data_IF_192536446901
#
_entry.id   IF_192536446901
#
_cell.length_a   1.000
_cell.length_b   1.000
_cell.length_c   1.000
_cell.angle_alpha   90.00
_cell.angle_beta   90.00
_cell.angle_gamma   90.00
#
_symmetry.space_group_name_H-M   'P 1'
#
loop_
_entity.id
_entity.type
_entity.pdbx_description
1 polymer ?
#
# COMPACT_ATOMS: atom_id res chain seq x y z
N UNK A 1 1.06 43.45 -8.33
CA UNK A 1 1.13 43.31 -6.98
C UNK A 1 -0.64 43.09 -6.48
N UNK A 2 -1.13 42.08 -6.45
CA UNK A 2 -2.30 41.96 -5.55
C UNK A 2 -2.15 40.54 -4.54
N UNK A 3 -1.77 40.63 -3.26
CA UNK A 3 -2.16 39.61 -2.30
C UNK A 3 -2.84 39.12 -2.03
N UNK A 4 -3.04 37.83 -2.62
CA UNK A 4 -4.29 36.97 -2.29
C UNK A 4 -4.42 37.25 -0.93
N UNK A 5 -5.05 37.50 0.04
CA UNK A 5 -5.16 37.46 1.03
C UNK A 5 -5.80 36.03 1.37
N UNK A 6 -4.98 35.27 2.08
CA UNK A 6 -5.56 34.04 2.52
C UNK A 6 -6.14 34.02 3.76
N UNK A 7 -7.19 33.62 3.57
CA UNK A 7 -8.24 34.07 5.13
C UNK A 7 -7.30 32.83 5.40
N UNK A 8 -7.07 33.19 6.48
CA UNK A 8 -6.53 32.83 8.16
C UNK A 8 -7.57 32.01 8.81
N UNK A 9 -7.97 30.76 9.17
CA UNK A 9 -8.99 30.05 9.94
C UNK A 9 -9.67 30.68 11.01
N UNK A 10 -10.80 31.02 10.47
CA UNK A 10 -11.28 31.44 12.31
C UNK A 10 -11.32 29.87 13.46
N UNK A 11 -10.80 30.40 14.19
CA UNK A 11 -10.48 29.24 15.09
C UNK A 11 -12.12 29.23 15.85
N UNK A 12 -12.50 27.91 15.51
CA UNK A 12 -13.67 27.18 16.19
C UNK A 12 -15.05 27.18 15.19
N UNK A 13 -14.66 27.24 13.47
CA UNK A 13 -15.21 27.04 12.38
C UNK A 13 -15.00 25.18 12.27
N UNK A 14 -16.67 24.33 12.06
CA UNK A 14 -16.49 23.09 11.19
C UNK A 14 -15.43 23.25 9.91
N UNK A 15 -14.75 21.91 10.06
CA UNK A 15 -13.99 21.85 8.69
C UNK A 15 -14.92 22.06 7.89
N UNK A 16 -14.27 22.50 6.56
CA UNK A 16 -14.93 22.12 5.46
C UNK A 16 -14.13 21.05 4.32
N UNK A 17 -15.18 19.39 4.54
CA UNK A 17 -14.20 18.49 3.90
C UNK A 17 -14.41 18.60 2.50
N UNK A 18 -13.95 18.83 1.30
CA UNK A 18 -14.53 18.48 -0.17
C UNK A 18 -15.08 17.09 -0.18
N UNK A 19 -16.11 16.20 -1.07
CA UNK A 19 -16.28 14.80 -1.35
C UNK A 19 -16.46 14.76 -3.00
N UNK A 20 -15.92 14.31 -3.40
CA UNK A 20 -15.70 14.27 -5.31
C UNK A 20 -15.96 12.94 -5.38
N UNK A 21 -17.42 12.67 -6.25
CA UNK A 21 -18.06 11.76 -6.74
C UNK A 21 -18.20 11.71 -8.07
N UNK A 22 -17.68 11.26 -9.26
CA UNK A 22 -18.56 11.05 -10.67
C UNK A 22 -19.12 9.60 -11.17
N UNK A 23 -20.25 9.54 -11.23
CA UNK A 23 -20.40 7.96 -11.96
C UNK A 23 -20.35 7.60 -12.86
N UNK A 24 -19.55 9.19 -13.57
CA UNK A 24 -18.65 8.66 -15.01
C UNK A 24 -18.00 7.49 -14.78
N UNK A 25 -17.08 7.58 -14.52
CA UNK A 25 -16.04 6.83 -13.56
C UNK A 25 -16.15 5.31 -13.83
N UNK A 26 -17.78 5.11 -13.39
CA UNK A 26 -17.92 3.80 -13.67
C UNK A 26 -18.10 3.45 -14.87
N UNK A 27 -18.22 4.09 -15.83
CA UNK A 27 -17.50 3.58 -17.02
C UNK A 27 -16.72 2.49 -17.03
N UNK A 28 -15.69 3.06 -16.31
CA UNK A 28 -14.62 1.74 -16.85
C UNK A 28 -14.63 0.49 -15.71
N UNK A 29 -15.01 -0.32 -16.63
CA UNK A 29 -15.62 -1.90 -15.92
C UNK A 29 -14.63 -2.90 -16.39
N UNK A 30 -14.97 -4.06 -16.20
CA UNK A 30 -14.04 -5.35 -17.06
C UNK A 30 -15.33 -6.03 -17.97
N UNK A 31 -14.74 -6.45 -18.76
CA UNK A 31 -15.88 -7.36 -19.48
C UNK A 31 -16.55 -8.89 -18.93
N UNK A 32 -15.55 -8.98 -18.00
CA UNK A 32 -15.87 -10.13 -17.37
C UNK A 32 -15.68 -9.61 -15.42
N UNK A 33 -16.40 -10.45 -15.14
CA UNK A 33 -16.60 -10.08 -13.81
C UNK A 33 -15.39 -10.93 -12.60
N UNK A 34 -14.51 -11.56 -13.67
CA UNK A 34 -13.19 -12.01 -13.07
C UNK A 34 -12.27 -10.86 -12.71
N UNK A 35 -12.09 -9.68 -12.72
CA UNK A 35 -11.22 -8.52 -12.13
C UNK A 35 -11.39 -8.05 -10.79
N UNK A 36 -10.64 -7.84 -9.73
CA UNK A 36 -11.15 -7.29 -8.40
C UNK A 36 -11.36 -5.72 -8.57
N UNK A 37 -10.92 -5.27 -9.67
CA UNK A 37 -11.09 -3.80 -9.49
C UNK A 37 -12.00 -3.47 -10.59
N UNK A 38 -13.02 -3.11 -9.94
CA UNK A 38 -14.38 -3.09 -10.40
C UNK A 38 -15.64 -1.56 -10.16
N UNK A 39 -16.77 -1.23 -10.93
CA UNK A 39 -17.07 0.19 -10.44
C UNK A 39 -18.19 -0.68 -8.74
N UNK A 40 -18.06 -1.65 -8.60
CA UNK A 40 -18.86 -1.66 -7.29
C UNK A 40 -18.04 -1.12 -6.12
N UNK A 41 -16.63 -1.01 -6.19
CA UNK A 41 -15.83 -0.42 -5.29
C UNK A 41 -16.65 1.24 -4.71
N UNK A 42 -16.61 1.82 -6.03
CA UNK A 42 -17.28 3.44 -5.71
C UNK A 42 -18.59 3.11 -5.40
N UNK A 43 -19.45 2.43 -6.05
CA UNK A 43 -21.11 2.04 -5.38
C UNK A 43 -21.35 1.96 -3.91
N UNK A 44 -20.18 0.90 -3.69
CA UNK A 44 -20.74 0.77 -2.00
C UNK A 44 -20.04 1.78 -1.15
N UNK A 45 -18.80 2.58 -1.36
CA UNK A 45 -18.57 3.73 -0.55
C UNK A 45 -19.56 5.07 -1.00
N UNK A 46 -20.11 4.71 -2.03
CA UNK A 46 -21.03 6.07 -2.00
C UNK A 46 -22.28 5.62 -1.26
N UNK A 47 -22.80 4.54 -1.34
CA UNK A 47 -23.88 4.17 -0.35
C UNK A 47 -24.00 4.02 0.85
N UNK A 48 -22.96 3.91 1.51
CA UNK A 48 -22.07 3.91 3.18
C UNK A 48 -22.05 5.47 3.43
N UNK A 49 -21.71 5.70 2.48
CA UNK A 49 -20.97 7.37 3.32
C UNK A 49 -22.61 8.24 3.08
N UNK A 50 -23.64 7.84 2.13
CA UNK A 50 -25.04 8.67 1.82
C UNK A 50 -26.38 7.76 3.07
N UNK A 51 -25.83 6.68 3.63
CA UNK A 51 -26.65 5.72 4.53
C UNK A 51 -26.21 6.69 5.71
N UNK A 52 -24.40 7.04 6.27
CA UNK A 52 -23.99 7.32 7.41
C UNK A 52 -24.21 9.05 7.05
N UNK A 53 -24.94 9.84 6.52
CA UNK A 53 -25.01 10.70 6.10
C UNK A 53 -23.79 12.12 6.26
N UNK A 54 -22.86 11.02 5.55
CA UNK A 54 -21.66 11.57 5.26
C UNK A 54 -21.87 12.76 4.56
N UNK A 55 -22.61 12.52 3.34
CA UNK A 55 -22.19 12.83 2.25
C UNK A 55 -22.90 14.07 2.24
N UNK A 56 -24.23 14.80 3.01
CA UNK A 56 -24.96 15.78 3.38
C UNK A 56 -24.11 16.93 4.05
N UNK A 57 -22.75 16.38 4.64
CA UNK A 57 -22.10 16.84 5.69
C UNK A 57 -20.78 17.76 4.81
N UNK A 58 -20.56 17.12 3.89
CA UNK A 58 -19.12 17.16 2.98
C UNK A 58 -20.14 18.67 1.73
N UNK A 59 -18.37 19.04 1.50
CA UNK A 59 -18.74 20.38 0.42
C UNK A 59 -18.83 18.90 -0.92
N UNK A 60 -19.88 18.37 -1.57
CA UNK A 60 -20.20 17.45 -2.93
C UNK A 60 -19.24 18.33 -4.10
N UNK A 61 -18.71 17.84 -4.79
CA UNK A 61 -17.73 17.69 -6.00
C UNK A 61 -18.18 17.49 -7.01
N UNK A 62 -18.08 17.68 -8.48
CA UNK A 62 -18.19 17.22 -9.58
C UNK A 62 -16.55 16.98 -10.06
N UNK A 63 -16.63 16.03 -10.92
CA UNK A 63 -15.34 15.30 -11.44
C UNK A 63 -15.34 16.74 -12.80
N UNK A 64 -13.97 16.93 -12.83
CA UNK A 64 -13.62 17.57 -14.14
C UNK A 64 -12.39 17.15 -15.11
N UNK A 65 -12.37 16.28 -16.34
CA UNK A 65 -11.45 15.90 -17.05
C UNK A 65 -9.77 17.13 -16.93
N UNK A 66 -8.88 16.01 -16.52
CA UNK A 66 -7.57 16.90 -16.27
C UNK A 66 -7.09 17.28 -17.75
N UNK A 67 -6.90 18.78 -17.94
CA UNK A 67 -6.28 19.11 -19.20
C UNK A 67 -4.95 18.00 -19.51
N UNK A 68 -4.65 17.97 -20.51
CA UNK A 68 -3.64 16.51 -20.95
C UNK A 68 -2.26 17.46 -20.65
N UNK A 69 -1.61 18.95 -20.82
CA UNK A 69 -0.65 19.38 -20.67
C UNK A 69 -0.03 18.86 -18.70
N UNK A 70 -1.33 18.59 -18.24
CA UNK A 70 -0.70 18.00 -16.70
C UNK A 70 -0.75 16.79 -16.25
N UNK A 71 -1.29 16.23 -17.62
CA UNK A 71 -1.32 14.71 -17.05
C UNK A 71 0.34 14.70 -17.89
N UNK A 72 0.84 15.33 -18.94
CA UNK A 72 1.65 14.74 -19.83
C UNK A 72 3.05 16.19 -19.02
N UNK A 73 2.77 16.37 -17.41
CA UNK A 73 3.95 16.90 -16.58
C UNK A 73 4.64 15.48 -16.13
N UNK A 74 4.22 14.44 -16.17
CA UNK A 74 4.74 13.05 -15.28
C UNK A 74 4.48 12.03 -16.23
N UNK A 75 3.47 11.84 -16.97
CA UNK A 75 3.80 10.25 -17.97
C UNK A 75 4.05 11.05 -19.68
N UNK A 76 4.98 10.03 -20.06
CA UNK A 76 5.64 10.38 -21.71
C UNK A 76 4.14 10.74 -22.33
N UNK A 77 4.51 11.56 -23.34
CA UNK A 77 3.48 11.71 -24.28
C UNK A 77 2.85 10.33 -25.43
N UNK A 78 3.70 9.53 -25.39
CA UNK A 78 3.36 8.00 -25.86
C UNK A 78 2.29 6.95 -25.11
N UNK A 79 2.58 7.56 -23.90
CA UNK A 79 1.47 6.68 -22.73
C UNK A 79 -0.27 7.56 -22.37
N UNK A 80 0.23 9.01 -22.71
CA UNK A 80 -0.80 9.44 -22.80
C UNK A 80 -2.17 9.22 -24.17
N UNK A 81 -1.44 8.93 -25.08
CA UNK A 81 -2.32 9.00 -26.56
C UNK A 81 -2.16 6.91 -26.56
N UNK A 82 -1.86 6.47 -25.62
CA UNK A 82 -2.26 5.18 -25.57
C UNK A 82 -3.77 5.24 -24.79
N UNK A 83 -3.87 6.48 -24.00
CA UNK A 83 -4.71 6.21 -22.81
C UNK A 83 -5.66 6.87 -23.72
N UNK A 84 -5.63 8.18 -23.90
CA UNK A 84 -6.96 8.33 -24.88
C UNK A 84 -7.72 7.65 -25.93
N UNK A 85 -6.51 7.22 -26.79
CA UNK A 85 -6.85 6.62 -28.41
C UNK A 85 -7.52 4.71 -27.65
N UNK A 86 -7.38 4.43 -26.52
CA UNK A 86 -7.47 3.04 -26.01
C UNK A 86 -9.41 2.68 -26.40
N UNK A 87 -9.94 4.06 -25.98
CA UNK A 87 -11.85 4.00 -26.13
C UNK A 87 -12.23 3.67 -27.53
N UNK A 88 -11.40 4.06 -28.32
CA UNK A 88 -11.89 3.51 -29.31
C UNK A 88 -11.66 2.13 -30.38
N UNK A 89 -10.73 1.76 -29.69
CA UNK A 89 -10.70 -0.29 -29.68
C UNK A 89 -11.71 -0.44 -29.62
N UNK A 90 -11.99 -2.04 -30.98
CA UNK A 90 -12.88 -3.09 -30.21
C UNK A 90 -12.57 -3.61 -29.35
N UNK A 91 -13.33 -4.25 -28.85
CA UNK A 91 -13.43 -5.17 -27.99
C UNK A 91 -12.35 -6.66 -27.86
N UNK A 92 -11.77 -7.00 -28.59
CA UNK A 92 -10.55 -7.66 -28.94
C UNK A 92 -9.51 -6.85 -29.37
N UNK A 93 -9.40 -5.72 -29.50
CA UNK A 93 -8.07 -5.43 -29.48
C UNK A 93 -7.47 -4.40 -27.91
N UNK A 94 -8.77 -4.12 -27.71
CA UNK A 94 -8.71 -3.77 -26.09
C UNK A 94 -7.82 -4.56 -24.88
N UNK A 95 -8.56 -6.21 -25.56
CA UNK A 95 -8.15 -7.40 -24.66
C UNK A 95 -6.37 -7.43 -25.15
N UNK A 96 -6.70 -7.71 -26.28
CA UNK A 96 -4.97 -7.94 -27.07
C UNK A 96 -3.95 -6.79 -26.13
N UNK A 97 -4.54 -5.28 -26.29
CA UNK A 97 -3.76 -4.46 -25.95
C UNK A 97 -3.37 -4.51 -24.45
N UNK A 98 -4.50 -4.95 -23.67
CA UNK A 98 -4.08 -5.07 -22.07
C UNK A 98 -3.18 -6.01 -21.56
N UNK A 99 -3.20 -7.32 -22.81
CA UNK A 99 -2.16 -8.51 -22.12
C UNK A 99 -0.54 -7.66 -22.69
N UNK A 100 -0.77 -6.83 -22.98
CA UNK A 100 1.03 -6.08 -23.39
C UNK A 100 1.56 -5.33 -22.29
N UNK A 101 0.49 -5.17 -20.61
CA UNK A 101 1.18 -4.61 -19.66
C UNK A 101 0.55 -5.37 -18.52
N UNK A 102 1.06 -5.27 -17.79
CA UNK A 102 1.18 -5.41 -16.00
C UNK A 102 -0.41 -5.65 -15.07
N UNK A 103 -1.26 -6.34 -14.78
CA UNK A 103 -1.95 -6.61 -14.31
C UNK A 103 -3.68 -5.28 -14.40
N UNK A 104 -3.58 -5.26 -16.12
CA UNK A 104 -4.28 -4.01 -16.24
C UNK A 104 -5.52 -4.46 -17.02
N UNK A 105 -6.56 -3.69 -17.32
CA UNK A 105 -7.88 -3.74 -18.11
C UNK A 105 -8.46 -2.49 -18.72
N UNK A 106 -9.15 -2.94 -20.22
CA UNK A 106 -9.32 -1.55 -20.55
C UNK A 106 -11.15 -2.07 -21.25
N UNK A 107 -11.64 -0.76 -21.31
CA UNK A 107 -12.77 -0.70 -21.69
C UNK A 107 -13.30 0.48 -22.83
N UNK A 108 -14.31 0.91 -22.73
CA UNK A 108 -14.78 1.85 -23.47
C UNK A 108 -15.00 2.98 -22.83
N UNK A 109 -15.21 3.22 -21.42
CA UNK A 109 -15.14 4.01 -20.35
C UNK A 109 -13.72 4.07 -20.20
N UNK A 110 -12.47 3.97 -19.91
CA UNK A 110 -11.28 3.84 -19.57
C UNK A 110 -10.75 5.17 -20.12
N UNK A 111 -10.66 5.34 -21.00
CA UNK A 111 -10.37 7.19 -21.29
C UNK A 111 -10.82 8.17 -20.90
N UNK A 112 -12.43 8.07 -20.32
CA UNK A 112 -12.55 9.74 -19.79
C UNK A 112 -12.94 9.42 -18.58
N UNK A 113 -12.65 8.12 -18.05
CA UNK A 113 -12.80 7.62 -16.51
C UNK A 113 -11.14 8.28 -15.86
N UNK A 114 -10.25 7.79 -16.88
CA UNK A 114 -8.54 8.13 -16.46
C UNK A 114 -8.30 9.42 -16.39
N UNK A 115 -9.20 10.26 -17.00
CA UNK A 115 -9.04 11.99 -17.35
C UNK A 115 -9.64 12.76 -16.49
N UNK A 116 -11.18 11.83 -15.81
CA UNK A 116 -11.57 12.19 -14.88
C UNK A 116 -11.20 11.58 -13.33
N UNK A 117 -10.52 10.67 -13.50
CA UNK A 117 -9.80 10.50 -12.47
C UNK A 117 -8.76 11.58 -11.71
N UNK A 118 -7.65 11.56 -12.53
CA UNK A 118 -6.67 12.51 -12.97
C UNK A 118 -7.24 14.23 -12.84
N UNK A 119 -8.01 14.58 -13.37
CA UNK A 119 -8.62 16.10 -12.99
C UNK A 119 -9.64 16.48 -11.48
N UNK A 120 -10.23 14.96 -10.84
CA UNK A 120 -10.64 15.17 -9.60
C UNK A 120 -9.63 15.50 -8.85
N UNK A 121 -8.42 14.37 -8.59
CA UNK A 121 -7.20 14.70 -7.70
C UNK A 121 -6.55 16.15 -7.66
N UNK A 122 -6.78 16.51 -9.34
CA UNK A 122 -6.19 17.77 -9.15
C UNK A 122 -6.91 19.10 -8.53
N UNK A 123 -8.13 18.95 -8.74
CA UNK A 123 -9.27 19.69 -8.29
C UNK A 123 -9.14 19.88 -6.84
N UNK A 124 -9.30 19.04 -6.11
CA UNK A 124 -9.89 19.01 -4.86
C UNK A 124 -8.26 19.16 -4.14
N UNK A 125 -6.95 18.95 -4.87
CA UNK A 125 -5.60 19.23 -4.02
C UNK A 125 -5.46 20.92 -4.00
N UNK A 126 -5.80 21.09 -5.19
CA UNK A 126 -5.94 23.82 -5.76
C UNK A 126 -6.82 23.75 -4.63
N UNK A 127 -7.99 23.10 -4.27
CA UNK A 127 -8.81 23.66 -3.38
C UNK A 127 -7.96 23.46 -1.64
N UNK A 128 -7.80 22.53 -1.56
CA UNK A 128 -7.04 22.40 -0.21
C UNK A 128 -5.37 23.51 -0.33
N UNK A 129 -5.16 23.41 -1.07
CA UNK A 129 -3.91 24.16 -1.11
C UNK A 129 -4.29 25.72 -1.33
N UNK A 130 -5.19 26.13 -1.49
CA UNK A 130 -5.94 27.45 -1.27
C UNK A 130 -6.54 27.53 -0.14
N UNK A 131 -6.55 27.23 0.29
CA UNK A 131 -7.26 27.15 1.59
C UNK A 131 -9.10 26.75 1.65
N UNK A 132 -9.63 26.90 0.21
CA UNK A 132 -11.23 27.18 0.48
C UNK A 132 -11.70 25.59 0.56
N UNK A 133 -10.94 24.62 1.09
CA UNK A 133 -11.24 23.57 1.69
C UNK A 133 -10.02 23.17 2.90
N UNK A 134 -10.82 22.31 3.92
CA UNK A 134 -9.54 22.01 4.96
C UNK A 134 -9.11 21.20 4.49
N UNK A 135 -9.66 19.97 3.54
CA UNK A 135 -8.79 18.59 3.37
C UNK A 135 -10.29 18.01 2.59
N UNK A 136 -10.21 16.81 1.96
CA UNK A 136 -10.67 16.74 0.69
C UNK A 136 -10.42 14.90 0.77
N UNK A 137 -11.36 14.44 -0.09
CA UNK A 137 -11.71 13.10 -0.57
C UNK A 137 -12.22 13.04 -1.92
N UNK A 138 -11.04 12.36 -2.92
CA UNK A 138 -11.58 12.39 -4.05
C UNK A 138 -12.06 10.79 -4.45
N UNK A 139 -13.15 10.43 -4.26
CA UNK A 139 -13.50 8.70 -4.50
C UNK A 139 -13.18 9.06 -6.22
N UNK A 140 -12.16 8.19 -6.74
CA UNK A 140 -11.55 8.39 -8.13
C UNK A 140 -11.41 6.79 -8.52
N UNK A 141 -11.91 6.83 -9.94
CA UNK A 141 -11.66 5.16 -11.01
C UNK A 141 -11.16 5.48 -11.88
N UNK A 142 -10.08 5.16 -12.28
CA UNK A 142 -9.20 3.85 -12.46
C UNK A 142 -8.28 4.65 -10.92
N UNK A 143 -7.49 3.73 -10.41
CA UNK A 143 -6.42 4.08 -9.18
C UNK A 143 -5.09 4.63 -9.94
N UNK A 144 -4.51 5.24 -8.82
CA UNK A 144 -2.76 5.79 -10.01
C UNK A 144 -1.59 5.54 -9.45
N UNK A 145 -1.18 5.00 -8.36
CA UNK A 145 -0.38 4.81 -7.86
C UNK A 145 0.90 3.88 -8.46
N UNK A 146 0.43 3.18 -9.16
CA UNK A 146 1.97 2.08 -9.56
C UNK A 146 1.88 2.86 -11.14
N UNK A 147 0.82 3.44 -12.00
CA UNK A 147 0.50 3.90 -13.13
C UNK A 147 2.39 4.65 -13.42
N UNK A 148 3.32 3.91 -14.16
CA UNK A 148 4.72 4.63 -14.20
C UNK A 148 4.79 5.70 -15.47
N UNK A 149 6.00 6.24 -15.65
CA UNK A 149 6.32 6.89 -16.77
C UNK A 149 5.60 6.94 -17.56
N UNK A 150 5.79 5.81 -18.49
CA UNK A 150 6.19 5.28 -19.63
C UNK A 150 4.46 4.09 -20.01
N UNK A 151 4.09 3.51 -19.31
CA UNK A 151 3.08 2.81 -18.82
C UNK A 151 1.76 2.28 -17.79
N UNK A 152 0.96 1.67 -18.53
CA UNK A 152 -0.06 1.87 -16.97
C UNK A 152 0.22 0.33 -16.70
N UNK A 153 0.07 0.22 -15.03
CA UNK A 153 0.12 -1.20 -14.78
C UNK A 153 -0.63 -1.03 -13.07
N UNK A 154 -0.88 -2.53 -12.90
CA UNK A 154 -1.58 -2.49 -11.58
C UNK A 154 -3.06 -1.58 -11.16
N UNK A 155 -4.17 -1.95 -12.35
CA UNK A 155 -4.94 -1.41 -12.62
C UNK A 155 -4.88 -0.05 -12.90
N UNK A 156 -3.91 0.79 -12.73
CA UNK A 156 -3.82 2.31 -12.67
C UNK A 156 -3.33 2.54 -14.36
N UNK A 157 -4.34 3.90 -14.74
CA UNK A 157 -4.06 4.21 -16.11
C UNK A 157 -3.07 5.53 -16.27
N UNK A 158 -3.56 6.21 -15.05
CA UNK A 158 -2.45 7.79 -14.67
C UNK A 158 -2.23 7.64 -13.52
N UNK A 159 -0.92 8.34 -12.86
CA UNK A 159 -0.76 8.46 -11.66
C UNK A 159 -1.27 10.04 -11.20
N UNK A 160 -2.89 9.96 -10.43
CA UNK A 160 -3.40 10.42 -9.97
C UNK A 160 -2.88 11.56 -8.66
N UNK A 161 -1.94 10.93 -8.03
CA UNK A 161 -1.47 11.70 -7.30
C UNK A 161 -0.23 12.65 -7.24
N UNK A 162 0.47 11.80 -8.66
CA UNK A 162 2.00 12.32 -8.96
C UNK A 162 1.52 13.62 -9.96
N UNK A 163 0.53 13.11 -11.15
CA UNK A 163 -0.53 14.62 -11.62
C UNK A 163 -0.44 15.68 -11.01
N UNK A 164 -0.87 15.52 -9.12
CA UNK A 164 -1.41 16.54 -8.72
C UNK A 164 -0.36 17.20 -7.81
N UNK A 165 0.40 16.38 -7.51
CA UNK A 165 1.28 17.20 -6.66
C UNK A 165 2.86 17.88 -7.39
N UNK A 166 2.95 17.30 -8.95
CA UNK A 166 3.34 17.83 -9.59
C UNK A 166 3.04 19.17 -10.47
N UNK A 167 1.40 19.10 -10.29
CA UNK A 167 0.89 20.31 -10.88
C UNK A 167 0.72 21.72 -9.71
N UNK A 168 0.95 21.38 -8.35
CA UNK A 168 1.16 21.95 -7.45
C UNK A 168 1.84 22.72 -7.32
N UNK A 169 3.60 22.07 -7.68
CA UNK A 169 4.69 22.05 -7.80
C UNK A 169 5.06 23.66 -8.66
N UNK A 170 4.74 22.95 -9.63
CA UNK A 170 5.04 23.64 -10.81
C UNK A 170 4.28 24.29 -11.60
N UNK A 171 2.70 24.52 -11.51
CA UNK A 171 1.82 25.05 -12.24
C UNK A 171 1.10 26.10 -11.21
N UNK A 172 1.06 26.07 -10.10
CA UNK A 172 0.49 26.52 -9.60
C UNK A 172 1.24 27.13 -8.25
N UNK A 173 2.48 27.51 -8.47
CA UNK A 173 3.58 27.77 -7.33
C UNK A 173 3.32 29.14 -6.43
N UNK A 174 1.89 30.13 -6.62
CA UNK A 174 1.33 31.32 -6.20
C UNK A 174 0.43 30.31 -5.21
N UNK A 175 0.44 29.63 -4.60
CA UNK A 175 -0.36 28.82 -3.84
C UNK A 175 0.31 28.45 -2.69
N UNK A 176 1.63 28.87 -2.58
CA UNK A 176 2.51 28.47 -1.67
C UNK A 176 2.90 27.42 -1.41
N UNK A 177 2.90 26.20 -2.24
CA UNK A 177 2.69 24.82 -1.87
C UNK A 177 4.55 24.35 -2.08
N UNK A 178 5.53 24.06 -1.00
CA UNK A 178 6.63 23.77 -2.00
C UNK A 178 7.04 22.49 -1.44
N UNK A 179 6.49 21.77 0.04
CA UNK A 179 7.06 20.84 0.15
C UNK A 179 5.88 19.80 0.03
N UNK A 180 5.68 18.81 -0.26
CA UNK A 180 4.37 17.99 -0.28
C UNK A 180 5.17 16.49 0.28
N UNK A 181 4.30 16.43 1.47
CA UNK A 181 4.12 14.79 1.85
C UNK A 181 3.24 13.78 1.15
N UNK A 182 4.12 12.79 0.52
CA UNK A 182 2.79 11.46 -0.20
C UNK A 182 3.30 10.66 0.59
N UNK A 183 1.76 9.84 1.52
CA UNK A 183 1.48 8.87 2.34
C UNK A 183 1.07 7.96 1.30
N UNK A 184 1.44 6.80 1.47
CA UNK A 184 0.71 5.43 0.51
C UNK A 184 0.59 4.08 1.54
N UNK A 185 -0.76 4.53 1.97
CA UNK A 185 -0.69 3.23 2.98
C UNK A 185 -1.48 1.88 2.26
N UNK A 186 -2.14 2.12 0.73
CA UNK A 186 -2.43 0.69 -0.04
C UNK A 186 -1.55 -0.14 0.59
N UNK A 187 -1.94 -1.37 0.51
CA UNK A 187 -1.19 -2.62 0.61
C UNK A 187 0.04 -2.79 -0.54
N UNK A 188 0.18 -2.06 -1.76
CA UNK A 188 0.90 -2.60 -2.87
C UNK A 188 1.84 -0.99 -2.41
N UNK A 189 3.02 -1.17 -2.61
CA UNK A 189 4.02 -0.25 -2.88
C UNK A 189 3.59 0.49 -4.52
N UNK A 190 3.59 1.79 -4.10
CA UNK A 190 3.25 2.83 -4.94
C UNK A 190 4.52 3.06 -6.09
N UNK A 191 5.05 1.97 -6.77
CA UNK A 191 6.39 1.81 -7.45
C UNK A 191 6.19 3.31 -8.69
N UNK A 192 5.04 3.43 -9.14
CA UNK A 192 4.77 4.46 -10.03
C UNK A 192 5.10 5.72 -9.40
N UNK A 193 4.60 6.13 -8.21
CA UNK A 193 4.73 7.42 -7.30
C UNK A 193 6.23 7.61 -6.84
N UNK A 194 6.55 6.33 -6.73
CA UNK A 194 8.19 6.29 -5.77
C UNK A 194 9.09 6.96 -7.32
N UNK A 195 9.11 6.07 -8.21
CA UNK A 195 9.62 6.38 -9.39
C UNK A 195 9.34 8.08 -9.97
N UNK A 196 8.19 8.61 -9.57
CA UNK A 196 7.94 9.86 -10.21
C UNK A 196 8.56 10.92 -9.46
N UNK A 197 9.49 10.72 -8.68
CA UNK A 197 10.06 11.62 -7.29
C UNK A 197 11.20 10.99 -6.72
N UNK A 198 11.72 10.20 -7.22
CA UNK A 198 13.01 9.27 -6.77
C UNK A 198 13.85 10.28 -6.22
N UNK A 199 14.16 11.40 -7.32
CA UNK A 199 15.09 12.42 -7.28
C UNK A 199 14.92 13.55 -6.90
N UNK A 200 13.84 14.19 -6.23
CA UNK A 200 12.99 15.99 -6.69
C UNK A 200 12.51 15.48 -4.62
N UNK A 201 13.76 16.69 -3.91
CA UNK A 201 13.44 16.46 -2.51
C UNK A 201 12.15 17.37 -1.96
N UNK A 202 11.63 17.84 -2.80
CA UNK A 202 10.49 18.85 -2.63
C UNK A 202 9.64 17.99 -2.11
N UNK A 203 9.32 16.38 -2.65
CA UNK A 203 8.36 15.22 -2.12
C UNK A 203 8.92 14.68 -1.31
N UNK A 204 8.55 14.57 -0.12
CA UNK A 204 8.69 12.92 0.35
C UNK A 204 7.75 12.01 0.31
N UNK A 205 8.14 10.94 -0.59
CA UNK A 205 6.94 9.59 -0.48
C UNK A 205 7.76 8.82 0.63
N UNK A 206 6.39 8.04 1.35
CA UNK A 206 5.93 7.37 2.11
C UNK A 206 5.19 6.02 1.86
N UNK A 207 5.68 4.50 1.70
CA UNK A 207 4.93 3.88 1.46
C UNK A 207 5.04 3.13 2.29
N UNK A 208 4.27 2.33 2.89
CA UNK A 208 4.16 0.92 3.95
C UNK A 208 3.31 -0.30 3.05
N UNK A 209 3.96 -1.10 2.78
CA UNK A 209 3.07 -2.10 2.03
C UNK A 209 3.50 -3.34 1.79
N UNK A 210 2.66 -4.51 1.77
CA UNK A 210 2.95 -5.56 2.10
C UNK A 210 4.25 -6.56 0.84
N UNK A 211 5.28 -6.61 1.44
CA UNK A 211 6.39 -7.43 0.61
C UNK A 211 6.82 -8.66 0.35
N UNK A 212 6.82 -9.03 1.60
CA UNK A 212 7.17 -10.62 1.40
C UNK A 212 8.64 -10.53 0.61
N UNK A 213 9.74 -10.09 1.12
CA UNK A 213 10.97 -9.92 0.22
C UNK A 213 10.62 -10.09 -1.21
N UNK A 214 9.95 -9.57 -1.68
CA UNK A 214 9.71 -9.49 -3.25
C UNK A 214 8.97 -10.57 -3.73
N UNK A 215 8.02 -11.24 -2.75
CA UNK A 215 7.19 -12.20 -3.45
C UNK A 215 5.39 -11.84 -3.37
N UNK A 216 5.39 -10.59 -3.03
CA UNK A 216 4.45 -9.91 -3.06
C UNK A 216 3.86 -8.62 -4.14
N UNK A 217 3.42 -8.43 -4.86
CA UNK A 217 3.08 -8.12 -5.88
C UNK A 217 3.28 -6.41 -5.85
N UNK A 218 4.62 -5.86 -6.15
CA UNK A 218 4.59 -5.83 -7.81
C UNK A 218 5.92 -6.62 -8.13
N UNK A 219 6.37 -7.43 -6.88
CA UNK A 219 7.15 -8.22 -7.36
C UNK A 219 8.52 -7.63 -7.88
N UNK A 220 8.92 -6.13 -7.28
CA UNK A 220 9.87 -5.50 -7.29
C UNK A 220 10.71 -5.03 -6.42
N UNK A 221 12.03 -5.34 -6.51
CA UNK A 221 13.38 -5.40 -5.46
C UNK A 221 13.27 -4.00 -4.60
N UNK A 222 12.68 -2.75 -5.48
CA UNK A 222 13.22 -1.71 -5.16
C UNK A 222 11.78 -0.93 -4.21
N UNK A 223 10.79 -2.21 -3.89
CA UNK A 223 9.96 -1.43 -2.79
C UNK A 223 10.84 -1.79 -1.19
N UNK A 224 11.70 -2.52 -1.36
CA UNK A 224 12.66 -2.75 -0.25
C UNK A 224 13.19 -0.95 0.87
N UNK A 225 13.09 -1.68 1.85
CA UNK A 225 13.68 -0.38 2.48
C UNK A 225 14.88 0.62 2.19
N UNK A 226 16.09 -0.27 1.50
CA UNK A 226 17.10 0.37 1.40
C UNK A 226 17.02 1.37 -0.35
N UNK A 227 15.87 1.77 -1.04
CA UNK A 227 15.55 2.09 -1.71
C UNK A 227 15.24 4.18 -1.46
N UNK A 228 16.23 4.38 -0.97
CA UNK A 228 15.98 5.53 -0.39
C UNK A 228 15.46 6.66 -0.96
N UNK A 229 15.93 6.87 -2.80
CA UNK A 229 15.66 7.81 -3.46
C UNK A 229 17.24 7.93 -4.15
N UNK A 230 17.77 9.51 -5.12
CA UNK A 230 19.03 8.94 -5.48
C UNK A 230 19.13 10.83 -5.99
N UNK A 231 20.59 11.07 -5.98
CA UNK A 231 20.62 12.03 -6.33
C UNK A 231 20.38 13.46 -5.22
N UNK A 232 19.51 14.10 -5.77
CA UNK A 232 19.17 15.03 -4.95
C UNK A 232 18.21 14.91 -4.25
N UNK A 233 17.05 13.35 -4.29
CA UNK A 233 16.09 13.16 -3.48
C UNK A 233 16.29 11.92 -2.38
N UNK A 234 17.90 11.47 -2.32
CA UNK A 234 18.54 10.71 -1.45
C UNK A 234 18.50 11.09 0.04
N UNK A 235 17.27 9.85 0.72
CA UNK A 235 16.84 10.42 1.72
C UNK A 235 14.73 10.46 2.11
N UNK A 236 14.77 11.30 0.72
CA UNK A 236 12.97 11.68 0.24
C UNK A 236 12.12 10.40 -0.07
N UNK A 237 12.72 8.94 -0.10
CA UNK A 237 11.81 8.09 -0.15
C UNK A 237 11.92 7.06 0.74
N UNK A 238 10.91 7.08 1.73
CA UNK A 238 11.16 6.33 2.61
C UNK A 238 9.44 4.41 2.53
N UNK A 239 10.31 3.46 2.34
CA UNK A 239 9.63 2.02 2.21
C UNK A 239 9.49 1.31 3.04
N UNK A 240 8.52 0.90 4.19
CA UNK A 240 7.96 0.24 4.98
C UNK A 240 7.51 -0.95 4.64
N UNK A 241 8.53 -2.16 3.86
CA UNK A 241 8.51 -3.32 3.64
C UNK A 241 7.40 -4.47 4.55
N UNK A 242 6.44 -4.96 4.75
CA UNK A 242 6.06 -5.78 5.48
C UNK A 242 6.23 -7.27 5.49
N UNK A 243 6.97 -8.02 5.74
CA UNK A 243 7.66 -9.08 5.70
C UNK A 243 6.79 -10.36 5.44
N UNK A 244 5.29 -9.98 6.08
CA UNK A 244 4.53 -11.08 5.92
C UNK A 244 3.07 -10.27 5.63
N UNK A 245 1.92 -10.68 5.09
CA UNK A 245 0.55 -10.35 5.38
C UNK A 245 0.05 -10.30 7.00
N UNK A 246 -1.14 -10.40 7.13
CA UNK A 246 -2.05 -9.83 8.85
C UNK A 246 -1.52 -8.91 9.63
N UNK A 247 -0.23 -7.82 9.21
CA UNK A 247 -0.19 -6.91 9.83
C UNK A 247 -1.60 -5.91 9.70
N UNK A 248 -1.80 -5.25 11.00
CA UNK A 248 -3.19 -4.72 11.83
C UNK A 248 -2.75 -2.96 12.40
N UNK A 249 -3.50 -2.61 13.28
CA UNK A 249 -3.77 -1.93 13.42
C UNK A 249 -2.87 -1.25 14.53
N UNK A 250 -2.13 -2.01 14.80
CA UNK A 250 -0.71 -2.01 15.97
C UNK A 250 0.50 -1.79 14.83
N UNK A 251 0.85 -2.58 13.85
CA UNK A 251 2.11 -2.52 12.87
C UNK A 251 2.03 -1.32 12.30
N UNK A 252 0.91 -0.79 11.50
CA UNK A 252 0.59 0.30 10.68
C UNK A 252 1.14 1.53 11.90
N UNK A 253 0.30 1.49 13.09
CA UNK A 253 0.48 2.67 13.78
C UNK A 253 1.91 2.84 14.41
N UNK A 254 2.86 1.97 14.74
CA UNK A 254 4.48 1.87 15.52
C UNK A 254 4.99 2.53 13.79
N UNK A 255 5.01 1.65 12.46
CA UNK A 255 5.44 2.70 11.56
C UNK A 255 5.44 4.09 11.62
N UNK A 256 3.99 4.35 11.45
CA UNK A 256 3.45 6.14 11.76
C UNK A 256 4.82 6.50 13.21
N UNK A 257 4.15 6.28 13.70
CA UNK A 257 5.14 6.90 15.25
C UNK A 257 6.79 6.80 15.34
N UNK A 258 6.93 5.56 14.76
CA UNK A 258 8.40 5.27 14.70
C UNK A 258 9.09 5.80 13.10
N UNK A 259 8.62 5.89 12.50
CA UNK A 259 9.13 6.17 11.14
C UNK A 259 8.64 7.47 10.72
N UNK A 260 7.31 7.50 9.90
CA UNK A 260 6.53 8.70 9.46
C UNK A 260 6.37 9.81 10.53
N UNK A 261 5.69 10.16 11.80
CA UNK A 261 5.31 11.10 12.68
C UNK A 261 6.86 11.71 12.47
N UNK A 262 8.18 11.22 13.05
CA UNK A 262 9.30 12.18 13.20
C UNK A 262 9.90 12.60 11.86
N UNK A 263 9.41 11.91 10.95
CA UNK A 263 10.37 12.45 9.69
C UNK A 263 9.35 13.46 9.41
N UNK A 264 8.03 13.62 9.26
CA UNK A 264 7.50 14.19 9.14
C UNK A 264 7.06 15.97 9.96
N UNK A 265 7.56 16.23 10.84
CA UNK A 265 7.63 16.83 11.68
C UNK A 265 8.99 17.32 11.21
N UNK A 266 10.15 17.20 10.90
CA UNK A 266 11.26 17.14 10.61
C UNK A 266 11.51 17.61 9.21
N UNK A 267 10.61 17.30 7.85
CA UNK A 267 9.93 17.48 6.87
C UNK A 267 8.75 18.86 6.91
N UNK A 268 8.04 19.40 7.63
CA UNK A 268 7.17 20.39 7.85
C UNK A 268 6.80 19.94 6.19
N UNK A 269 5.38 19.43 5.98
CA UNK A 269 5.41 18.93 4.69
C UNK A 269 4.15 20.53 4.36
N UNK A 270 3.77 21.59 3.57
CA UNK A 270 2.60 22.24 3.16
C UNK A 270 1.37 21.61 2.90
N UNK A 271 1.59 20.41 2.21
CA UNK A 271 0.31 19.52 1.79
C UNK A 271 0.49 18.22 2.28
N UNK A 272 -0.17 17.28 2.12
CA UNK A 272 -0.46 15.86 2.33
C UNK A 272 -1.22 15.02 1.17
N UNK A 273 -0.36 14.71 0.16
CA UNK A 273 -1.55 13.82 -0.60
C UNK A 273 -1.87 12.41 0.17
N UNK A 274 -2.42 11.72 0.32
CA UNK A 274 -2.96 10.81 0.64
C UNK A 274 -3.38 9.48 -0.37
N UNK A 275 -2.19 8.50 -1.13
CA UNK A 275 -3.07 7.07 -2.19
C UNK A 275 -3.57 6.49 -1.14
N UNK A 276 -5.24 6.54 -1.01
CA UNK A 276 -5.64 6.05 0.08
C UNK A 276 -6.46 4.65 -0.40
N UNK A 277 -5.48 3.51 -0.84
CA UNK A 277 -5.86 2.23 -0.65
C UNK A 277 -6.65 2.15 0.56
N UNK A 278 -7.62 0.81 0.11
CA UNK A 278 -8.12 0.15 1.61
C UNK A 278 -8.11 -1.01 1.46
N UNK A 279 -7.09 -1.99 0.82
CA UNK A 279 -6.39 -3.56 0.40
C UNK A 279 -6.07 -3.80 1.36
N UNK A 280 -5.44 -3.05 2.14
CA UNK A 280 -4.92 -3.49 3.41
C UNK A 280 -6.13 -4.02 5.05
N UNK A 281 -6.90 -3.47 5.00
CA UNK A 281 -8.30 -3.64 5.27
C UNK A 281 -8.73 -5.06 5.65
N UNK A 282 -9.04 -5.03 7.44
CA UNK A 282 -9.88 -6.54 7.14
C UNK A 282 -10.52 -7.19 6.60
N UNK A 283 -10.49 -8.08 6.17
CA UNK A 283 -12.04 -8.46 5.21
C UNK A 283 -11.29 -8.54 3.39
N UNK A 284 -10.10 -7.64 2.96
CA UNK A 284 -9.63 -7.81 1.95
C UNK A 284 -9.02 -9.02 1.23
N UNK A 285 -9.28 -9.37 0.61
CA UNK A 285 -8.80 -11.21 0.02
C UNK A 285 -7.43 -10.60 -0.69
N UNK A 286 -6.94 -9.47 -1.12
CA UNK A 286 -5.61 -9.05 -2.06
C UNK A 286 -4.87 -8.76 -1.14
N UNK A 287 -4.38 -7.88 -0.14
CA UNK A 287 -3.99 -7.86 0.50
C UNK A 287 -3.38 -8.47 1.73
N UNK A 288 -4.58 -9.25 2.74
CA UNK A 288 -4.52 -10.14 3.69
C UNK A 288 -4.41 -9.36 4.88
N UNK A 289 -4.27 -8.17 4.61
CA UNK A 289 -3.18 -7.16 6.23
C UNK A 289 -5.19 -7.31 7.01
N UNK A 290 -4.60 -6.72 7.81
CA UNK A 290 -5.89 -6.75 9.04
C UNK A 290 -6.15 -5.36 9.76
N UNK A 291 -5.88 -4.15 9.22
CA UNK A 291 -6.36 -2.89 9.31
C UNK A 291 -7.97 -2.62 9.66
N UNK A 292 -8.51 -2.62 10.97
CA UNK A 292 -9.88 -1.88 11.11
C UNK A 292 -10.54 -0.83 10.28
N UNK A 293 -11.08 -0.04 10.21
CA UNK A 293 -11.77 0.89 10.30
C UNK A 293 -11.56 1.99 11.01
N UNK A 294 -11.56 1.61 12.35
CA UNK A 294 -10.64 2.83 13.13
C UNK A 294 -9.36 2.60 13.33
N UNK A 295 -8.78 1.91 13.07
CA UNK A 295 -6.88 1.79 12.53
C UNK A 295 -6.70 2.78 11.33
N UNK A 296 -6.87 2.46 10.63
CA UNK A 296 -7.59 3.91 9.36
C UNK A 296 -7.94 4.93 9.93
N UNK A 297 -9.02 5.21 10.38
CA UNK A 297 -9.48 6.30 11.15
C UNK A 297 -8.11 7.37 12.31
N UNK A 298 -7.38 5.92 13.17
CA UNK A 298 -6.12 6.35 13.75
C UNK A 298 -5.33 7.07 13.13
N UNK A 299 -4.46 6.16 11.99
CA UNK A 299 -3.84 6.43 11.21
C UNK A 299 -3.98 8.22 10.16
N UNK A 300 -5.54 8.58 10.30
CA UNK A 300 -5.79 9.74 9.48
C UNK A 300 -5.81 11.16 11.24
N UNK A 301 -6.25 10.51 11.68
CA UNK A 301 -5.98 11.16 12.77
C UNK A 301 -4.63 12.13 12.99
N UNK A 302 -3.76 10.96 13.36
CA UNK A 302 -2.15 11.64 13.64
C UNK A 302 -1.70 12.14 12.30
N UNK A 303 -2.28 12.04 11.09
CA UNK A 303 -1.03 13.02 9.88
C UNK A 303 -2.35 14.28 10.05
N UNK A 304 -3.58 14.41 10.02
CA UNK A 304 -4.06 15.63 10.86
C UNK A 304 -3.23 17.23 11.56
N UNK A 305 -2.53 16.46 12.23
CA UNK A 305 -1.59 17.22 12.96
C UNK A 305 -0.19 18.04 12.34
N UNK A 306 -0.62 17.55 11.12
CA UNK A 306 0.87 18.25 9.87
C UNK A 306 0.32 19.20 8.76
N UNK A 307 0.70 19.58 8.55
CA UNK A 307 0.53 20.76 7.12
C UNK A 307 -1.01 21.42 7.61
N UNK A 308 -1.37 22.10 8.36
CA UNK A 308 -2.31 22.33 9.19
C UNK A 308 -3.51 21.82 8.51
N UNK A 309 -3.24 20.06 8.46
CA UNK A 309 -4.84 19.63 8.45
C UNK A 309 -4.81 20.09 6.89
N UNK A 310 -4.18 20.10 6.21
CA UNK A 310 -4.78 20.25 4.63
C UNK A 310 -4.08 18.44 3.90
N UNK A 311 -4.92 18.06 4.05
CA UNK A 311 -4.91 16.69 3.71
C UNK A 311 -5.91 15.97 2.65
N UNK A 312 -5.23 15.48 1.37
CA UNK A 312 -6.54 15.20 0.38
C UNK A 312 -5.93 13.42 0.13
N UNK A 313 -7.07 13.04 0.19
CA UNK A 313 -7.57 11.88 0.00
C UNK A 313 -7.61 11.42 -1.15
N UNK A 314 -6.66 10.37 -2.32
CA UNK A 314 -6.99 10.25 -3.81
C UNK A 314 -7.16 8.50 -3.59
N UNK A 315 -8.45 8.37 -3.61
CA UNK A 315 -8.81 6.82 -3.45
C UNK A 315 -7.83 5.71 -4.95
N UNK A 316 -7.10 5.42 -4.38
CA UNK A 316 -6.58 3.82 -4.95
C UNK A 316 -7.01 2.48 -4.49
N UNK A 317 -6.62 1.33 -4.48
CA UNK A 317 -7.05 -0.14 -4.10
C UNK A 317 -8.36 -0.46 -2.89
N UNK A 318 -8.69 -1.38 -2.45
CA UNK A 318 -9.60 -1.97 -1.68
C UNK A 318 -10.49 -2.55 -2.81
N UNK A 319 -10.51 -4.00 -2.38
CA UNK A 319 -11.27 -4.85 -3.32
C UNK A 319 -12.32 -5.86 -2.34
N UNK A 320 -12.60 -6.05 -1.30
CA UNK A 320 -13.81 -6.35 -0.84
C UNK A 320 -14.93 -4.78 -0.71
N UNK A 321 -16.07 -4.77 -1.29
CA UNK A 321 -16.72 -3.84 -0.95
C UNK A 321 -17.21 -2.94 0.21
N UNK A 322 -17.12 -4.20 0.99
CA UNK A 322 -17.81 -3.96 2.64
C UNK A 322 -16.65 -2.76 3.50
N UNK A 323 -15.34 -4.31 3.45
CA UNK A 323 -14.17 -3.65 3.88
C UNK A 323 -14.20 -2.17 3.72
N UNK A 324 -13.72 -1.44 2.12
CA UNK A 324 -13.53 -0.44 1.24
C UNK A 324 -14.48 0.61 1.85
N UNK A 325 -15.63 0.37 2.02
CA UNK A 325 -17.09 1.21 2.49
C UNK A 325 -16.87 1.84 3.53
N UNK A 326 -16.65 1.10 4.74
CA UNK A 326 -16.44 1.25 6.12
C UNK A 326 -15.44 1.93 6.62
N UNK A 327 -14.33 1.63 5.86
CA UNK A 327 -13.24 2.37 5.89
C UNK A 327 -12.91 3.57 5.52
N UNK A 328 -13.47 4.02 3.81
CA UNK A 328 -13.71 5.23 3.86
C UNK A 328 -14.12 5.93 4.84
N UNK A 329 -16.07 5.59 4.92
CA UNK A 329 -16.60 5.86 5.82
C UNK A 329 -15.54 6.49 7.12
N UNK A 330 -15.05 5.51 7.95
CA UNK A 330 -14.41 6.19 9.42
C UNK A 330 -13.57 7.14 9.04
N UNK A 331 -12.47 7.34 7.52
CA UNK A 331 -11.38 8.38 7.73
C UNK A 331 -12.47 9.49 7.30
N UNK A 332 -13.78 9.70 6.65
CA UNK A 332 -14.78 10.51 6.23
C UNK A 332 -15.12 11.30 7.20
N UNK A 333 -15.47 10.60 8.40
CA UNK A 333 -16.08 11.47 9.68
C UNK A 333 -14.91 12.10 10.50
N UNK A 334 -13.71 11.35 10.42
CA UNK A 334 -12.53 11.76 11.08
C UNK A 334 -12.58 13.05 10.54
N UNK A 335 -12.08 13.52 9.21
CA UNK A 335 -11.84 14.84 8.56
C UNK A 335 -12.81 15.64 8.68
N UNK A 336 -14.30 15.13 9.02
CA UNK A 336 -15.23 15.86 9.41
C UNK A 336 -15.68 16.54 10.74
N UNK A 337 -14.14 15.94 11.65
CA UNK A 337 -14.19 16.19 13.13
C UNK A 337 -14.43 15.30 14.19
N UNK A 338 -15.34 14.45 13.45
CA UNK A 338 -16.08 13.15 14.58
C UNK A 338 -15.23 12.63 15.52
N UNK A 339 -15.86 12.40 16.61
CA UNK A 339 -14.82 11.74 17.26
C UNK A 339 -15.04 10.08 17.61
N UNK A 340 -14.36 9.17 17.03
CA UNK A 340 -14.07 7.75 17.02
C UNK A 340 -13.66 7.54 18.61
N UNK A 341 -13.88 5.91 19.00
CA UNK A 341 -13.63 5.35 19.86
C UNK A 341 -12.76 3.84 19.72
N UNK A 342 -11.36 4.39 20.15
CA UNK A 342 -10.11 2.91 19.87
C UNK A 342 -10.56 1.88 20.81
N UNK A 343 -11.93 1.10 20.51
CA UNK A 343 -12.19 -0.72 21.03
C UNK A 343 -10.96 -1.28 20.61
N UNK A 344 -9.59 -0.93 21.49
CA UNK A 344 -8.31 -1.73 21.24
C UNK A 344 -8.55 -3.06 22.10
N UNK A 345 -8.12 -3.62 22.65
CA UNK A 345 -7.14 -4.76 23.56
C UNK A 345 -5.88 -4.63 23.22
N UNK A 346 -5.17 -4.60 24.13
CA UNK A 346 -3.34 -4.58 23.67
C UNK A 346 -2.77 -5.20 22.94
N UNK A 347 -3.20 -3.53 22.08
CA UNK A 347 -2.55 -3.53 20.44
C UNK A 347 -0.57 -3.96 20.46
N UNK A 348 -0.32 -5.13 20.24
CA UNK A 348 0.76 -5.66 19.91
C UNK A 348 1.37 -5.58 18.94
N UNK A 349 2.13 -4.90 18.45
CA UNK A 349 3.20 -4.93 17.04
C UNK A 349 3.78 -6.57 16.71
N UNK A 350 3.90 -7.07 15.58
CA UNK A 350 4.66 -8.04 15.37
C UNK A 350 6.62 -8.08 15.46
N UNK A 351 6.86 -8.74 16.35
CA UNK A 351 8.30 -8.99 16.17
C UNK A 351 9.11 -8.73 14.75
N UNK A 352 8.32 -8.85 13.45
CA UNK A 352 8.82 -8.59 12.47
C UNK A 352 8.75 -7.06 12.04
N UNK A 353 7.51 -6.56 12.47
CA UNK A 353 7.20 -5.14 12.12
C UNK A 353 8.24 -4.15 13.10
N UNK A 354 8.69 -4.82 14.06
CA UNK A 354 9.90 -3.94 14.85
C UNK A 354 11.18 -4.11 13.94
N UNK A 355 11.48 -5.22 13.54
CA UNK A 355 12.79 -5.58 12.92
C UNK A 355 12.57 -4.44 11.54
N UNK A 356 11.69 -4.35 10.83
CA UNK A 356 11.36 -3.56 9.93
C UNK A 356 11.72 -2.06 10.20
N UNK A 357 11.20 -1.67 11.25
CA UNK A 357 10.68 -0.46 11.78
C UNK A 357 12.51 0.06 11.61
N UNK A 358 13.07 -1.05 12.76
CA UNK A 358 14.67 -0.32 13.17
C UNK A 358 15.54 -0.89 11.73
N UNK A 359 15.32 -1.60 10.68
CA UNK A 359 16.03 -1.36 9.73
C UNK A 359 16.32 -0.05 8.31
N UNK A 360 14.12 -0.13 8.59
CA UNK A 360 14.20 1.43 7.67
C UNK A 360 14.97 2.41 8.77
N UNK A 361 14.94 2.56 9.91
CA UNK A 361 15.82 4.01 10.83
C UNK A 361 16.71 3.74 10.65
N UNK A 362 17.51 2.47 10.34
CA UNK A 362 18.98 2.56 10.57
C UNK A 362 19.41 2.88 8.76
N UNK A 363 18.39 3.06 8.26
CA UNK A 363 18.67 3.23 6.77
C UNK A 363 18.77 4.70 6.19
N UNK A 364 17.75 5.61 7.42
CA UNK A 364 17.29 6.74 7.02
C UNK A 364 17.94 7.49 8.29
N UNK A 365 18.83 7.07 9.09
CA UNK A 365 19.20 8.05 10.25
C UNK A 365 20.53 9.34 9.68
N UNK A 366 20.67 8.98 8.62
CA UNK A 366 21.87 10.20 8.38
C UNK A 366 21.53 10.53 7.57
N UNK A 367 20.41 10.49 6.95
CA UNK A 367 19.19 12.09 6.35
C UNK A 367 18.37 12.65 7.11
N UNK A 368 17.72 11.81 8.08
CA UNK A 368 16.98 11.72 9.03
C UNK A 368 17.35 12.15 10.55
N UNK A 369 18.16 12.43 11.00
CA UNK A 369 18.82 12.30 12.56
C UNK A 369 17.59 12.33 13.64
N UNK A 370 16.35 13.13 13.52
CA UNK A 370 15.23 12.55 14.23
C UNK A 370 15.30 10.58 14.37
N UNK A 371 15.67 9.81 13.53
CA UNK A 371 15.67 8.91 13.85
C UNK A 371 16.98 8.37 14.05
N UNK A 372 17.71 8.70 14.92
CA UNK A 372 18.93 8.13 15.56
C UNK A 372 18.64 7.63 16.98
N UNK A 373 17.41 8.41 17.63
CA UNK A 373 17.22 7.34 18.85
C UNK A 373 16.76 5.70 18.82
N UNK A 374 17.23 5.70 19.91
CA UNK A 374 16.99 3.90 20.36
C UNK A 374 15.13 4.20 20.33
N UNK A 375 15.02 2.66 19.38
CA UNK A 375 13.66 2.55 19.63
C UNK A 375 13.45 2.09 21.00
N UNK A 376 11.88 2.10 21.49
CA UNK A 376 12.13 1.66 23.00
C UNK A 376 12.23 0.00 22.92
N UNK A 377 12.92 -0.53 24.28
CA UNK A 377 13.03 -1.46 24.10
C UNK A 377 12.44 -2.42 25.10
N UNK A 378 11.14 -1.53 25.84
CA UNK A 378 10.03 -2.74 26.75
C UNK A 378 8.88 -2.61 26.05
N UNK A 379 8.46 -2.89 24.81
CA UNK A 379 7.38 -3.10 24.05
C UNK A 379 7.07 -4.58 24.10
N UNK A 380 5.68 -5.35 24.35
CA UNK A 380 5.37 -6.07 24.12
C UNK A 380 4.86 -6.34 22.97
N UNK A 381 5.92 -7.62 21.89
CA UNK A 381 5.39 -7.82 20.92
C UNK A 381 5.10 -9.49 20.58
N UNK A 382 4.15 -9.56 19.73
CA UNK A 382 3.95 -10.83 19.18
C UNK A 382 4.28 -11.52 17.72
N UNK A 383 4.80 -12.78 18.35
CA UNK A 383 5.64 -13.74 17.40
C UNK A 383 4.27 -13.51 15.91
N UNK A 384 5.02 -13.55 14.82
CA UNK A 384 4.69 -14.00 13.90
C UNK A 384 3.78 -15.92 13.84
N UNK A 385 2.24 -15.67 13.48
CA UNK A 385 1.91 -17.33 13.62
C UNK A 385 2.81 -18.00 12.52
N UNK A 386 3.54 -19.24 13.08
CA UNK A 386 4.05 -20.58 11.79
C UNK A 386 2.96 -20.98 11.53
N UNK A 387 3.09 -20.29 10.15
CA UNK A 387 2.38 -20.66 9.04
C UNK A 387 2.88 -21.85 8.13
N UNK A 388 4.92 -22.76 8.65
CA UNK A 388 5.28 -23.88 8.17
C UNK A 388 4.29 -24.99 8.83
N UNK A 389 3.21 -25.15 8.18
CA UNK A 389 2.24 -26.48 8.43
C UNK A 389 1.01 -26.19 7.63
N UNK A 390 0.76 -26.56 6.50
CA UNK A 390 0.33 -27.08 5.70
C UNK A 390 0.79 -27.44 4.01
N UNK A 391 1.28 -27.06 3.43
CA UNK A 391 1.62 -26.95 2.33
C UNK A 391 2.92 -28.21 1.98
N UNK A 392 3.71 -28.61 2.73
CA UNK A 392 4.62 -29.49 2.83
C UNK A 392 4.24 -30.56 2.50
N UNK A 393 2.99 -31.06 2.56
CA UNK A 393 2.29 -32.49 2.52
C UNK A 393 1.75 -32.49 0.68
N UNK A 394 1.58 -31.53 0.44
CA UNK A 394 0.75 -31.27 -0.97
C UNK A 394 2.09 -31.53 -2.04
N UNK A 395 3.33 -31.18 -1.48
CA UNK A 395 4.55 -31.21 -2.66
C UNK A 395 5.02 -32.87 -2.78
N UNK A 396 4.59 -33.56 -1.99
CA UNK A 396 5.26 -34.72 -1.64
C UNK A 396 4.16 -35.54 -2.65
N UNK A 397 3.36 -35.68 -2.50
CA UNK A 397 2.31 -36.13 -3.35
C UNK A 397 2.27 -36.78 -4.89
N UNK A 398 2.50 -35.50 -5.30
CA UNK A 398 2.65 -35.19 -6.66
C UNK A 398 3.67 -35.73 -7.50
N UNK A 399 4.91 -35.72 -6.81
CA UNK A 399 6.30 -36.27 -7.65
C UNK A 399 6.85 -37.09 -7.13
N UNK A 400 6.58 -38.28 -6.52
CA UNK A 400 6.94 -39.82 -6.16
C UNK A 400 6.02 -40.97 -6.44
N UNK A 401 4.38 -40.37 -6.42
CA UNK A 401 3.64 -41.78 -6.99
C UNK A 401 3.97 -42.60 -6.45
N UNK A 402 4.13 -42.63 -4.78
CA UNK A 402 3.84 -43.65 -3.97
C UNK A 402 2.61 -43.92 -2.67
N UNK A 403 1.70 -44.37 -2.77
CA UNK A 403 1.02 -44.93 -2.01
C UNK A 403 1.18 -44.57 -0.17
N UNK A 404 0.37 -43.89 0.32
CA UNK A 404 0.47 -43.08 1.85
C UNK A 404 -0.40 -44.12 2.47
N UNK A 405 0.40 -45.62 2.88
CA UNK A 405 -0.44 -46.59 3.44
C UNK A 405 -0.52 -45.70 4.89
N UNK A 406 -1.27 -46.31 5.85
CA UNK A 406 -1.71 -45.90 7.13
C UNK A 406 -1.11 -45.72 8.40
N UNK A 407 0.35 -45.19 8.53
CA UNK A 407 1.50 -45.48 9.32
C UNK A 407 1.79 -44.17 9.51
N UNK A 408 1.47 -43.14 8.98
CA UNK A 408 2.07 -41.65 9.21
C UNK A 408 1.80 -40.63 10.00
N UNK A 409 0.85 -41.23 11.12
CA UNK A 409 -0.34 -40.70 11.80
C UNK A 409 0.07 -39.83 12.90
N UNK A 410 1.37 -40.47 13.22
CA UNK A 410 1.85 -39.99 14.48
C UNK A 410 3.39 -39.13 14.49
N UNK A 411 3.54 -38.30 13.77
CA UNK A 411 4.81 -37.47 13.43
C UNK A 411 4.34 -35.61 13.51
N UNK A 412 3.74 -35.55 14.85
CA UNK A 412 3.75 -34.08 15.29
C UNK A 412 5.03 -33.96 16.17
N UNK A 413 5.36 -33.08 15.80
CA UNK A 413 6.90 -32.44 16.35
C UNK A 413 8.14 -32.88 15.74
N UNK A 414 8.57 -32.79 14.81
CA UNK A 414 10.15 -32.50 14.29
C UNK A 414 10.76 -31.18 14.20
N UNK A 415 11.69 -30.84 14.94
CA UNK A 415 12.46 -29.42 14.65
C UNK A 415 12.94 -29.02 13.56
N UNK A 416 12.84 -28.16 12.87
CA UNK A 416 13.22 -27.64 11.53
C UNK A 416 14.80 -27.84 11.43
N UNK A 417 15.67 -27.58 12.64
CA UNK A 417 17.00 -27.63 12.26
C UNK A 417 17.34 -29.36 11.61
N UNK A 418 16.26 -30.69 12.48
CA UNK A 418 16.51 -31.98 12.31
C UNK A 418 16.26 -32.16 10.78
N UNK A 419 15.17 -31.59 9.96
CA UNK A 419 15.14 -31.73 8.94
C UNK A 419 15.73 -31.31 7.78
N UNK A 420 16.45 -29.82 8.03
CA UNK A 420 17.57 -29.49 7.24
C UNK A 420 18.62 -30.55 7.26
N UNK A 421 19.17 -31.21 8.66
CA UNK A 421 20.31 -32.15 8.62
C UNK A 421 20.08 -33.20 7.69
N UNK A 422 19.02 -33.46 8.12
CA UNK A 422 18.29 -34.76 7.08
C UNK A 422 18.39 -34.57 5.64
N UNK A 423 18.18 -33.37 5.25
CA UNK A 423 18.10 -33.06 3.69
C UNK A 423 19.42 -32.63 3.34
N UNK A 424 20.50 -32.17 4.19
CA UNK A 424 21.92 -32.36 3.64
C UNK A 424 22.48 -33.80 3.29
N UNK A 425 22.26 -34.49 4.69
CA UNK A 425 22.53 -36.29 3.98
C UNK A 425 22.19 -37.02 3.51
N UNK A 426 20.82 -36.46 2.92
CA UNK A 426 20.26 -37.28 1.79
C UNK A 426 21.04 -36.81 0.38
N UNK A 427 20.87 -35.21 0.12
CA UNK A 427 21.60 -34.73 -1.15
C UNK A 427 23.09 -35.56 -0.89
N UNK A 428 23.94 -35.77 0.13
CA UNK A 428 25.24 -35.59 -0.13
C UNK A 428 25.17 -37.17 -0.41
N UNK A 429 24.46 -37.99 0.02
CA UNK A 429 24.60 -39.38 -0.64
C UNK A 429 24.11 -39.99 -2.00
N UNK A 430 23.96 -38.41 -2.68
CA UNK A 430 22.86 -38.65 -3.88
C UNK A 430 23.86 -38.39 -5.36
N UNK A 431 25.07 -37.47 -4.19
CA UNK A 431 25.95 -36.49 -5.24
C UNK A 431 27.41 -37.98 -5.14
N UNK A 432 27.42 -38.47 -4.03
CA UNK A 432 29.03 -39.15 -3.90
C UNK A 432 28.90 -41.00 -4.56
N UNK A 433 27.79 -41.23 -4.48
CA UNK A 433 27.58 -42.43 -5.48
C UNK A 433 28.17 -43.25 -5.13
N UNK A 434 29.26 -43.80 -4.17
CA UNK A 434 29.51 -44.65 -3.70
C UNK A 434 29.20 -44.83 -1.69
N UNK A 435 28.71 -45.74 -1.27
CA UNK A 435 28.99 -45.94 0.29
C UNK A 435 30.55 -46.63 0.48
N UNK A 436 31.09 -45.48 1.67
CA UNK A 436 32.13 -46.54 1.65
C UNK A 436 32.19 -46.88 3.50
N UNK A 437 32.89 -47.53 3.88
CA UNK A 437 32.30 -48.10 5.39
C UNK A 437 32.34 -46.93 6.90
N UNK A 438 32.83 -45.49 6.13
CA UNK A 438 32.85 -44.78 7.45
C UNK A 438 31.44 -44.18 7.05
N UNK A 439 30.39 -44.39 6.08
CA UNK A 439 29.00 -44.16 6.59
C UNK A 439 28.23 -45.43 7.16
N UNK A 440 28.45 -46.58 7.57
CA UNK A 440 27.92 -47.02 8.20
C UNK A 440 27.89 -46.67 9.86
N UNK A 441 29.26 -46.20 10.25
CA UNK A 441 29.42 -45.84 11.62
C UNK A 441 28.44 -44.49 11.92
N UNK A 442 28.28 -43.63 10.81
CA UNK A 442 27.10 -42.45 11.11
C UNK A 442 25.90 -42.63 11.08
N UNK A 443 25.40 -43.64 10.44
CA UNK A 443 24.41 -44.09 10.35
C UNK A 443 23.55 -45.45 11.51
N UNK A 444 25.22 -45.90 12.41
CA UNK A 444 24.95 -45.86 13.67
C UNK A 444 24.79 -45.25 14.76
N UNK A 445 25.75 -44.11 14.31
CA UNK A 445 25.30 -42.83 15.66
C UNK A 445 23.93 -41.95 15.37
N UNK A 446 23.51 -41.60 14.17
CA UNK A 446 22.12 -41.28 14.11
C UNK A 446 21.23 -41.89 14.78
N UNK A 447 21.45 -43.48 14.31
CA UNK A 447 19.92 -44.18 15.40
C UNK A 447 20.02 -44.71 16.61
N UNK A 448 21.59 -44.32 17.16
CA UNK A 448 21.67 -44.60 18.94
C UNK A 448 21.18 -43.36 19.50
N UNK A 449 21.62 -42.29 18.64
CA UNK A 449 20.82 -40.51 19.07
C UNK A 449 19.46 -40.49 18.97
N UNK A 450 18.92 -40.98 17.52
CA UNK A 450 16.88 -41.09 18.09
C UNK A 450 16.49 -42.32 19.08
N UNK A 451 16.97 -43.34 19.57
CA UNK A 451 16.83 -44.30 20.27
C UNK A 451 17.16 -43.73 21.66
N UNK A 452 17.77 -42.94 22.11
CA UNK A 452 17.84 -41.84 22.99
C UNK A 452 16.52 -40.67 23.45
N UNK A 453 16.01 -40.56 22.42
CA UNK A 453 14.96 -39.21 22.76
C UNK A 453 13.63 -40.21 22.51
N UNK A 454 13.63 -41.44 23.67
CA UNK A 454 11.87 -41.92 24.14
C UNK A 454 11.71 -41.36 25.28
N UNK A 455 10.72 -40.20 25.62
CA UNK A 455 10.24 -39.94 26.55
C UNK A 455 9.89 -41.54 27.47
N UNK A 456 10.32 -41.64 28.50
CA UNK A 456 9.53 -42.55 29.40
C UNK A 456 8.08 -41.68 29.83
N UNK A 457 7.19 -42.61 29.91
CA UNK A 457 5.93 -42.46 30.32
C UNK A 457 5.13 -41.12 31.10
#
# INVERSE_FOLDING_TARGET
MAAAAGTARQEGAAPRVGLLYDQRMLAHAPALNTEKETPERLRAIWRKLAAEGVTSRCVGMRAKEAKEKYIASVHARKHVDLIRKISSKDSSDLKKTAKKFDSVYFSKGSSESAFLAAGSVIEVAEKVAAGELSSAIALVRPPGHHAEHSHPMGYCLFNNVAIAANYLLNERPDLGINKILIVDWDVHHGNGTQNMFYNDPRVLFFSVHRYGYGSFYPYEADASHVFIGDETGRGYNINVPWEHAKCGDADYVAAWDHVLLPVAEAFDPDIILLSAGFDAALGDDMGDCCITPNGYALLLTKLLGFAKGRIVMALEGGYNPESIANSVCACAKVLLGDKFTLNSPEMQPFESTWRVIQMVRDELKTYWPVLSSKLPENVSLRSTPSYIQVNFLFLFSSSWGLELGPAWSDLRLMNCALMYEMWIALFQIRLLGNLTPSSLTFHQHVMTTVAAFKPHS
#
